data_IF_316401727565
#
_entry.id   IF_316401727565
#
_cell.length_a   1.000
_cell.length_b   1.000
_cell.length_c   1.000
_cell.angle_alpha   90.00
_cell.angle_beta   90.00
_cell.angle_gamma   90.00
#
_symmetry.space_group_name_H-M   'P 1'
#
loop_
_entity.id
_entity.type
_entity.pdbx_description
1 polymer ?
#
# COMPACT_ATOMS: atom_id res chain seq x y z
N UNK A 1 -23.56 -17.06 25.24
CA UNK A 1 -22.23 -16.63 24.94
C UNK A 1 -21.60 -16.42 23.57
N UNK A 2 -21.37 -15.59 23.05
CA UNK A 2 -21.49 -15.65 21.26
C UNK A 2 -19.88 -15.84 21.17
N UNK A 3 -19.91 -17.33 20.36
CA UNK A 3 -18.66 -17.31 20.10
C UNK A 3 -18.31 -16.65 18.69
N UNK A 4 -17.09 -16.26 19.77
CA UNK A 4 -16.33 -15.60 19.47
C UNK A 4 -15.39 -16.07 17.85
N UNK A 5 -16.37 -16.47 16.90
CA UNK A 5 -15.38 -16.48 15.54
C UNK A 5 -14.98 -15.11 15.06
N UNK A 6 -13.54 -15.48 14.95
CA UNK A 6 -12.81 -14.79 14.39
C UNK A 6 -12.73 -14.44 12.72
N UNK A 7 -14.21 -13.57 12.71
CA UNK A 7 -14.71 -14.12 11.30
C UNK A 7 -14.30 -12.33 10.79
N UNK A 8 -13.62 -12.12 9.52
CA UNK A 8 -13.50 -10.80 8.74
C UNK A 8 -14.37 -9.85 9.61
N UNK A 9 -15.67 -10.04 9.43
CA UNK A 9 -17.00 -8.91 9.73
C UNK A 9 -16.67 -8.88 11.64
N UNK A 10 -16.60 -9.76 12.19
CA UNK A 10 -16.49 -9.34 13.70
C UNK A 10 -15.25 -8.53 14.23
N UNK A 11 -14.03 -9.20 13.59
CA UNK A 11 -13.01 -7.96 13.79
C UNK A 11 -12.90 -6.75 13.31
N UNK A 12 -13.77 -6.50 12.27
CA UNK A 12 -14.18 -5.11 11.87
C UNK A 12 -14.91 -4.23 12.98
N UNK A 13 -15.84 -4.89 13.40
CA UNK A 13 -16.89 -4.51 14.31
C UNK A 13 -16.38 -4.26 15.80
N UNK A 14 -15.43 -5.27 16.20
CA UNK A 14 -14.42 -5.19 17.45
C UNK A 14 -13.74 -3.95 17.52
N UNK A 15 -12.79 -3.79 16.13
CA UNK A 15 -12.14 -2.39 15.85
C UNK A 15 -12.79 -1.11 16.12
N UNK A 16 -13.90 -1.29 15.42
CA UNK A 16 -14.99 -0.13 15.61
C UNK A 16 -15.64 0.19 16.86
N UNK A 17 -16.18 -0.65 17.79
CA UNK A 17 -16.86 -0.84 19.72
C UNK A 17 -15.17 -0.04 20.06
N UNK A 18 -14.43 -0.71 19.89
CA UNK A 18 -13.00 0.06 20.68
C UNK A 18 -12.58 1.21 19.98
N UNK A 19 -12.75 2.16 18.76
CA UNK A 19 -12.71 3.11 18.59
C UNK A 19 -13.72 3.42 19.21
N UNK A 20 -15.05 3.73 19.14
CA UNK A 20 -15.96 4.46 20.02
C UNK A 20 -15.85 4.34 21.52
N UNK A 21 -15.39 3.16 21.91
CA UNK A 21 -15.67 3.31 23.20
C UNK A 21 -13.98 4.46 24.20
N UNK A 22 -12.44 3.77 23.09
CA UNK A 22 -11.38 4.96 23.59
C UNK A 22 -11.57 5.92 23.51
N UNK A 23 -12.66 6.45 22.28
CA UNK A 23 -12.31 7.88 21.49
C UNK A 23 -11.06 7.95 20.94
N UNK A 24 -10.21 7.11 20.32
CA UNK A 24 -8.54 6.84 20.04
C UNK A 24 -8.33 6.25 19.19
N UNK A 25 -7.80 5.69 18.08
CA UNK A 25 -7.08 4.83 16.93
C UNK A 25 -6.67 3.80 18.22
N UNK A 26 -7.61 2.56 17.94
CA UNK A 26 -6.98 1.19 18.52
C UNK A 26 -5.52 1.54 18.15
N UNK A 27 -5.11 0.67 19.19
CA UNK A 27 -3.32 0.43 19.21
C UNK A 27 -4.02 -1.19 19.46
N UNK A 28 -2.67 -2.19 18.26
CA UNK A 28 -2.02 -3.42 18.87
C UNK A 28 -1.99 -3.91 20.22
N UNK A 29 -2.01 -2.79 21.06
CA UNK A 29 -1.67 -3.40 22.89
C UNK A 29 -2.88 -3.56 23.37
N UNK A 30 -4.23 -2.76 22.90
CA UNK A 30 -5.26 -2.90 23.11
C UNK A 30 -6.08 -4.19 22.69
N UNK A 31 -5.42 -5.05 22.25
CA UNK A 31 -5.86 -6.42 22.26
C UNK A 31 -5.69 -7.52 22.22
N UNK A 32 -5.89 -9.11 22.21
CA UNK A 32 -5.00 -9.67 22.68
C UNK A 32 -3.87 -10.38 21.04
N UNK A 33 -3.07 -11.23 21.65
CA UNK A 33 -2.50 -11.87 20.74
C UNK A 33 -3.03 -12.21 19.07
N UNK A 34 -4.03 -13.24 19.75
CA UNK A 34 -5.00 -13.99 18.57
C UNK A 34 -5.98 -13.00 17.66
N UNK A 35 -6.50 -11.94 18.72
CA UNK A 35 -7.19 -10.94 18.14
C UNK A 35 -6.14 -9.85 16.95
N UNK A 36 -4.96 -9.66 17.27
CA UNK A 36 -3.98 -9.13 16.38
C UNK A 36 -3.14 -10.09 15.27
N UNK A 37 -3.50 -11.54 15.46
CA UNK A 37 -3.48 -12.41 14.28
C UNK A 37 -4.22 -12.56 13.13
N UNK A 38 -5.46 -12.57 13.69
CA UNK A 38 -6.96 -12.23 13.07
C UNK A 38 -7.04 -10.82 12.14
N UNK A 39 -6.88 -10.21 12.79
CA UNK A 39 -7.50 -8.68 11.91
C UNK A 39 -5.95 -8.91 10.73
N UNK A 40 -4.92 -9.07 11.08
CA UNK A 40 -3.81 -9.08 10.55
C UNK A 40 -3.68 -10.17 9.20
N UNK A 41 -4.39 -11.43 9.25
CA UNK A 41 -4.63 -12.57 8.63
C UNK A 41 -5.33 -11.95 7.45
N UNK A 42 -6.99 -11.11 7.65
CA UNK A 42 -7.79 -10.57 7.09
C UNK A 42 -7.24 -9.55 6.20
N UNK A 43 -7.35 -8.52 6.75
CA UNK A 43 -6.83 -6.78 6.42
C UNK A 43 -5.16 -6.71 5.89
N UNK A 44 -4.31 -7.58 6.42
CA UNK A 44 -3.03 -7.57 6.32
C UNK A 44 -2.38 -6.46 7.52
N UNK A 45 -1.28 -5.60 7.07
CA UNK A 45 -0.47 -4.88 8.17
C UNK A 45 -1.90 -4.07 9.00
N UNK A 46 -1.47 -3.03 9.87
CA UNK A 46 -2.62 -3.12 10.95
C UNK A 46 -3.47 -1.73 10.86
N UNK A 47 -2.61 -0.55 10.38
CA UNK A 47 -2.99 0.39 9.44
C UNK A 47 -3.94 -0.07 8.61
N UNK A 48 -3.64 -1.03 7.81
CA UNK A 48 -5.15 -1.16 6.36
C UNK A 48 -6.07 -1.60 7.19
N UNK A 49 -5.95 -2.11 8.13
CA UNK A 49 -7.40 -2.56 9.11
C UNK A 49 -7.78 -1.81 9.32
N UNK A 50 -7.30 -0.78 10.04
CA UNK A 50 -7.86 0.59 10.51
C UNK A 50 -8.89 1.40 9.20
N UNK A 51 -7.68 1.11 8.19
CA UNK A 51 -8.14 2.10 7.00
C UNK A 51 -9.44 1.44 6.41
N UNK A 52 -9.46 -0.11 6.31
CA UNK A 52 -10.61 -0.97 5.99
C UNK A 52 -11.78 -0.87 6.73
N UNK A 53 -11.25 -0.37 8.03
CA UNK A 53 -12.58 -0.38 9.19
C UNK A 53 -13.24 1.12 9.08
N UNK A 54 -12.84 2.15 8.44
CA UNK A 54 -13.22 3.58 7.89
C UNK A 54 -12.89 4.21 9.40
N UNK A 55 -11.91 3.64 10.13
CA UNK A 55 -11.14 4.74 11.63
C UNK A 55 -10.25 5.58 10.91
N UNK A 56 -9.54 4.88 9.72
CA UNK A 56 -7.83 5.82 9.37
C UNK A 56 -8.95 6.44 7.80
N UNK A 57 -8.52 7.72 7.52
CA UNK A 57 -9.16 7.92 5.47
C UNK A 57 -7.95 6.83 5.34
N UNK A 58 -8.54 6.55 4.04
CA UNK A 58 -8.19 5.25 3.21
C UNK A 58 -7.00 6.09 2.43
N UNK A 59 -6.00 5.52 2.58
CA UNK A 59 -4.72 6.64 1.69
C UNK A 59 -4.29 5.30 0.35
N UNK A 60 -5.37 4.37 0.09
CA UNK A 60 -5.04 3.63 -1.34
C UNK A 60 -4.50 4.12 -2.42
N UNK A 61 -5.47 5.21 -2.31
CA UNK A 61 -5.38 5.61 -3.91
C UNK A 61 -4.26 6.38 -3.95
N UNK A 62 -3.93 7.42 -2.71
CA UNK A 62 -2.68 8.28 -2.87
C UNK A 62 -1.34 7.02 -3.56
N UNK A 63 -1.17 6.07 -2.39
CA UNK A 63 -0.27 5.03 -2.60
C UNK A 63 0.10 4.13 -3.77
N UNK A 64 -1.53 4.12 -4.47
CA UNK A 64 -1.26 3.49 -5.97
C UNK A 64 -1.07 4.67 -6.79
N UNK A 65 -1.23 5.78 -6.39
CA UNK A 65 -0.79 6.99 -7.64
C UNK A 65 0.67 6.90 -7.32
N UNK A 66 1.40 6.95 -5.83
CA UNK A 66 2.94 7.20 -6.22
C UNK A 66 3.55 6.23 -6.86
N UNK A 67 2.95 4.81 -7.09
CA UNK A 67 3.70 3.41 -7.36
C UNK A 67 3.37 3.45 -9.03
N UNK A 68 2.29 4.54 -9.38
CA UNK A 68 1.86 4.56 -11.26
C UNK A 68 3.09 5.70 -11.21
N UNK A 69 3.37 6.88 -10.63
CA UNK A 69 4.35 7.27 -10.70
C UNK A 69 5.96 7.57 -10.73
N UNK A 70 6.42 6.08 -10.00
CA UNK A 70 7.70 5.81 -10.26
C UNK A 70 7.79 4.48 -11.16
N UNK A 71 6.53 3.98 -11.79
CA UNK A 71 6.64 2.86 -12.53
C UNK A 71 6.16 4.20 -14.63
N UNK A 72 5.71 5.34 -13.98
CA UNK A 72 6.32 6.04 -15.47
C UNK A 72 7.57 6.80 -15.28
N UNK A 73 8.17 7.47 -14.32
CA UNK A 73 9.52 7.44 -14.20
C UNK A 73 10.48 6.89 -14.77
N UNK A 74 10.37 4.93 -14.37
CA UNK A 74 11.22 4.32 -14.48
C UNK A 74 11.29 3.94 -15.86
N UNK A 75 9.86 4.41 -16.77
CA UNK A 75 9.92 4.09 -18.51
C UNK A 75 10.29 4.96 -19.03
N UNK A 76 10.16 6.28 -18.42
CA UNK A 76 10.61 7.73 -18.86
C UNK A 76 12.21 7.36 -19.23
N UNK A 77 12.91 7.06 -17.75
CA UNK A 77 14.27 7.04 -17.77
C UNK A 77 14.83 6.08 -18.66
N UNK A 78 14.60 4.73 -18.93
CA UNK A 78 14.15 3.48 -20.10
C UNK A 78 14.30 4.37 -21.25
N UNK A 79 13.04 4.56 -21.60
CA UNK A 79 13.09 5.21 -23.29
C UNK A 79 14.18 6.27 -23.50
N UNK A 80 14.35 7.40 -22.17
CA UNK A 80 15.59 8.66 -22.69
C UNK A 80 16.64 7.80 -22.99
N UNK A 81 17.39 6.70 -21.93
CA UNK A 81 18.27 6.33 -22.40
C UNK A 81 18.43 5.38 -23.83
N UNK A 82 17.11 4.69 -23.73
CA UNK A 82 17.57 3.99 -25.55
C UNK A 82 17.50 5.09 -26.72
N UNK A 83 16.95 6.53 -26.43
CA UNK A 83 17.20 7.63 -27.78
C UNK A 83 18.38 8.04 -27.68
N UNK A 84 19.08 8.68 -26.40
CA UNK A 84 21.04 9.19 -26.37
C UNK A 84 21.50 7.86 -26.56
N UNK A 85 21.31 6.42 -26.67
CA UNK A 85 22.26 5.19 -27.04
C UNK A 85 22.13 5.16 -28.50
N UNK A 86 20.88 5.75 -29.46
CA UNK A 86 20.33 5.65 -30.52
C UNK A 86 21.25 7.07 -31.62
N UNK A 87 21.29 7.99 -30.61
CA UNK A 87 21.40 8.72 -31.06
C UNK A 87 23.20 8.96 -31.05
N UNK A 88 23.61 8.71 -29.93
CA UNK A 88 25.21 8.30 -30.22
C UNK A 88 25.69 7.44 -31.69
N UNK A 89 24.94 6.29 -31.33
CA UNK A 89 25.46 5.11 -32.55
C UNK A 89 25.14 5.75 -33.98
N UNK A 90 24.04 7.11 -33.96
CA UNK A 90 24.03 7.79 -35.44
C UNK A 90 25.66 8.10 -35.51
N UNK A 91 25.56 9.15 -34.53
CA UNK A 91 26.77 10.15 -34.59
C UNK A 91 28.04 9.41 -34.96
N UNK A 92 28.28 8.49 -33.98
CA UNK A 92 29.46 7.71 -34.68
C UNK A 92 29.71 7.21 -35.96
N UNK A 93 28.14 6.61 -36.25
CA UNK A 93 28.19 6.11 -38.13
C UNK A 93 28.33 7.65 -38.81
N UNK A 94 28.05 8.73 -38.60
CA UNK A 94 28.40 9.38 -39.24
C UNK A 94 29.43 10.15 -39.52
N UNK A 95 30.32 10.33 -38.09
CA UNK A 95 31.91 10.71 -38.33
C UNK A 95 32.99 9.65 -38.85
N UNK A 96 32.47 8.71 -38.87
CA UNK A 96 33.33 7.52 -39.78
C UNK A 96 32.81 7.54 -41.76
N UNK A 97 31.89 8.02 -41.98
CA UNK A 97 31.55 8.36 -43.18
C UNK A 97 32.33 9.34 -43.82
N UNK A 98 32.66 10.02 -43.14
CA UNK A 98 33.42 11.66 -43.57
C UNK A 98 34.98 10.99 -43.89
#
# INVERSE_FOLDING_TARGET
MAENDLTKENCMEMLRATYKQLERYPKKSDFTVEEVAAVKSYFGPWPRALEACGILPDRSAEREAAKLQKRIAAKRRQTQYKLERQGRLKEQTDDKKQ
#
